data_IF_770462667737
#
_entry.id   IF_770462667737
#
_cell.length_a   1.000
_cell.length_b   1.000
_cell.length_c   1.000
_cell.angle_alpha   90.00
_cell.angle_beta   90.00
_cell.angle_gamma   90.00
#
_symmetry.space_group_name_H-M   'P 1'
#
loop_
_entity.id
_entity.type
_entity.pdbx_description
1 polymer ?
#
# COMPACT_ATOMS: atom_id res chain seq x y z
N UNK A 1 -23.93 -9.81 -1.67
CA UNK A 1 -22.99 -8.59 -1.86
C UNK A 1 -22.06 -9.21 -2.43
N UNK A 2 -21.65 -8.71 -3.48
CA UNK A 2 -20.25 -9.48 -4.12
C UNK A 2 -20.03 -8.34 -5.21
N UNK A 3 -20.34 -7.80 -5.42
CA UNK A 3 -20.07 -6.07 -5.94
C UNK A 3 -18.59 -5.68 -5.36
N UNK A 4 -18.31 -5.17 -3.68
CA UNK A 4 -16.98 -5.24 -3.57
C UNK A 4 -15.97 -6.47 -3.79
N UNK A 5 -16.37 -7.52 -4.32
CA UNK A 5 -15.22 -8.82 -4.36
C UNK A 5 -14.69 -8.14 -5.93
N UNK A 6 -14.99 -7.73 -6.79
CA UNK A 6 -14.41 -7.27 -8.06
C UNK A 6 -13.74 -5.93 -8.28
N UNK A 7 -14.33 -5.31 -7.29
CA UNK A 7 -13.20 -3.92 -6.84
C UNK A 7 -12.08 -4.29 -6.00
N UNK A 8 -10.78 -4.44 -6.58
CA UNK A 8 -9.66 -4.91 -6.05
C UNK A 8 -9.77 -3.99 -4.83
N UNK A 9 -10.34 -4.73 -3.61
CA UNK A 9 -9.54 -3.75 -2.42
C UNK A 9 -8.47 -2.87 -2.03
N UNK A 10 -7.02 -3.82 -2.64
CA UNK A 10 -6.11 -2.89 -3.35
C UNK A 10 -6.03 -1.32 -3.51
N UNK A 11 -6.89 -1.40 -4.99
CA UNK A 11 -7.13 -0.73 -5.65
C UNK A 11 -7.67 0.76 -5.38
N UNK A 12 -8.70 0.61 -4.21
CA UNK A 12 -9.71 1.32 -3.46
C UNK A 12 -8.92 2.37 -2.36
N UNK A 13 -7.91 1.00 -1.42
CA UNK A 13 -7.12 1.22 -0.76
C UNK A 13 -5.60 2.70 -1.41
N UNK A 14 -5.38 2.11 -2.68
CA UNK A 14 -4.04 3.12 -3.48
C UNK A 14 -4.60 4.46 -3.97
N UNK A 15 -6.42 3.73 -4.35
CA UNK A 15 -6.73 5.19 -4.57
C UNK A 15 -7.07 6.35 -3.33
N UNK A 16 -7.11 5.47 -2.12
CA UNK A 16 -7.34 6.25 -0.93
C UNK A 16 -6.07 7.24 -0.27
N UNK A 17 -5.23 6.80 -1.05
CA UNK A 17 -3.74 6.79 -0.19
C UNK A 17 -3.37 8.27 -1.51
N UNK A 18 -3.90 7.98 -2.76
CA UNK A 18 -3.48 9.31 -3.49
C UNK A 18 -4.09 10.79 -3.38
N UNK A 19 -5.78 10.37 -2.80
CA UNK A 19 -6.95 11.62 -3.02
C UNK A 19 -7.44 11.84 -1.82
N UNK A 20 -7.07 10.97 -0.54
CA UNK A 20 -7.37 10.78 0.96
C UNK A 20 -6.75 12.18 1.84
N UNK A 21 -7.43 12.40 3.06
CA UNK A 21 -7.06 13.50 3.92
C UNK A 21 -5.93 12.66 4.46
N UNK A 22 -5.09 13.47 5.20
CA UNK A 22 -4.07 12.44 6.03
C UNK A 22 -4.48 12.04 6.68
N UNK A 23 -5.51 11.60 7.68
CA UNK A 23 -5.71 10.57 8.06
C UNK A 23 -6.41 9.50 7.76
N UNK A 24 -7.06 9.92 6.23
CA UNK A 24 -7.43 8.02 5.05
C UNK A 24 -6.26 7.60 4.73
N UNK A 25 -5.35 8.65 4.45
CA UNK A 25 -3.93 8.21 3.67
C UNK A 25 -3.11 6.98 4.68
N UNK A 26 -3.29 7.86 5.67
CA UNK A 26 -2.69 6.98 7.30
C UNK A 26 -3.42 5.28 7.54
N UNK A 27 -4.52 5.69 7.26
CA UNK A 27 -5.67 4.50 7.51
C UNK A 27 -5.54 3.45 6.44
N UNK A 28 -5.70 3.91 5.36
CA UNK A 28 -5.56 2.81 3.67
C UNK A 28 -4.03 2.43 3.89
N UNK A 29 -2.81 3.24 4.16
CA UNK A 29 -1.33 2.47 4.12
C UNK A 29 -1.68 1.55 5.12
N UNK A 30 -1.87 1.51 6.42
CA UNK A 30 -2.00 0.46 7.52
C UNK A 30 -3.08 -0.47 7.01
N UNK A 31 -3.94 -0.58 6.53
CA UNK A 31 -4.84 -1.49 5.73
C UNK A 31 -4.02 -2.62 4.96
N UNK A 32 -3.27 -1.98 3.90
CA UNK A 32 -2.31 -1.90 3.22
C UNK A 32 -1.06 -2.91 3.74
N UNK A 33 -0.67 -2.32 4.34
CA UNK A 33 0.29 -3.22 5.25
C UNK A 33 0.16 -4.53 6.09
N UNK A 34 -1.00 -4.71 6.47
CA UNK A 34 -1.95 -5.57 7.06
C UNK A 34 -2.04 -6.87 6.24
N UNK A 35 -2.98 -6.24 5.29
CA UNK A 35 -3.31 -7.20 4.54
C UNK A 35 -1.68 -8.43 3.92
N UNK A 36 -1.34 -7.18 3.38
CA UNK A 36 0.76 -7.75 2.41
C UNK A 36 0.79 -8.82 3.81
N UNK A 37 0.85 -8.17 5.50
CA UNK A 37 1.33 -9.20 6.31
C UNK A 37 0.75 -10.85 6.42
N UNK A 38 -1.01 -10.45 6.34
CA UNK A 38 -1.64 -10.80 6.79
C UNK A 38 -1.99 -12.24 5.26
N UNK A 39 -1.96 -11.99 4.10
CA UNK A 39 -2.40 -12.64 2.99
C UNK A 39 -1.51 -13.30 2.33
N UNK A 40 -0.12 -13.14 2.77
CA UNK A 40 1.15 -13.18 1.90
C UNK A 40 1.56 -13.08 0.74
N UNK A 41 1.82 -13.84 -0.14
CA UNK A 41 2.37 -13.61 -1.26
C UNK A 41 0.93 -13.15 -2.48
N UNK A 42 0.16 -13.78 -1.84
CA UNK A 42 -1.70 -13.44 -2.77
C UNK A 42 -1.53 -11.94 -2.78
N UNK A 43 -1.48 -10.99 -1.49
CA UNK A 43 -2.21 -9.91 -1.32
C UNK A 43 -0.77 -9.02 -2.06
N UNK A 44 0.44 -9.71 -2.05
CA UNK A 44 1.44 -9.01 -2.70
C UNK A 44 1.47 -8.85 -4.36
N UNK A 45 1.63 -10.23 -4.86
CA UNK A 45 1.19 -10.08 -6.18
C UNK A 45 -0.12 -9.23 -6.72
N UNK A 46 -1.26 -9.23 -5.94
CA UNK A 46 -2.57 -8.53 -6.12
C UNK A 46 -2.05 -6.93 -6.25
N UNK A 47 -1.15 -6.65 -5.06
CA UNK A 47 -0.40 -5.27 -4.58
C UNK A 47 0.41 -4.85 -5.98
N UNK A 48 1.16 -6.11 -6.41
CA UNK A 48 2.09 -5.71 -7.61
C UNK A 48 1.21 -5.02 -9.38
N UNK A 49 0.06 -5.64 -9.38
CA UNK A 49 -0.72 -6.20 -10.48
C UNK A 49 -1.49 -4.17 -10.66
N UNK A 50 -1.46 -3.89 -9.39
CA UNK A 50 -1.69 -2.20 -9.56
C UNK A 50 -0.79 -1.38 -9.97
N UNK A 51 -1.32 -0.65 -11.49
CA UNK A 51 -0.52 -0.64 -11.91
C UNK A 51 -0.02 0.98 -11.61
N UNK A 52 1.20 1.18 -11.36
CA UNK A 52 1.81 2.58 -10.53
C UNK A 52 2.13 3.19 -9.17
N UNK A 53 1.48 1.22 -8.33
CA UNK A 53 1.01 1.52 -6.57
C UNK A 53 2.82 1.80 -6.23
N UNK A 54 3.59 1.40 -6.71
CA UNK A 54 5.08 1.31 -6.01
C UNK A 54 5.77 2.90 -6.27
N UNK A 55 5.48 3.41 -7.10
CA UNK A 55 5.90 5.08 -7.43
C UNK A 55 4.68 5.47 -6.64
N UNK A 56 3.51 5.45 -6.57
CA UNK A 56 2.50 6.26 -5.84
C UNK A 56 2.86 6.01 -4.09
N UNK A 57 3.31 4.66 -4.12
CA UNK A 57 4.11 4.51 -2.29
C UNK A 57 5.39 5.13 -2.30
N UNK A 58 5.98 5.53 -3.24
CA UNK A 58 7.24 5.85 -3.14
C UNK A 58 7.37 7.42 -2.80
N UNK A 59 6.47 8.20 -3.97
CA UNK A 59 6.47 9.43 -3.44
C UNK A 59 5.60 9.58 -2.15
N UNK A 60 4.52 9.54 -1.45
CA UNK A 60 4.21 9.65 0.04
C UNK A 60 5.50 9.23 1.01
N UNK A 61 6.96 8.68 0.64
CA UNK A 61 7.92 9.17 1.86
C UNK A 61 8.29 10.60 1.44
N UNK A 62 8.20 10.92 0.24
CA UNK A 62 8.84 12.61 0.48
C UNK A 62 8.85 13.47 0.95
N UNK A 63 9.44 14.56 1.29
CA UNK A 63 9.83 15.14 2.19
C UNK A 63 8.50 16.30 2.00
N UNK A 64 7.79 16.32 0.78
CA UNK A 64 6.71 17.21 0.30
C UNK A 64 5.17 16.57 0.60
N UNK A 65 5.11 15.13 0.71
CA UNK A 65 4.00 14.99 1.21
C UNK A 65 3.09 15.43 2.66
N UNK A 66 2.05 15.39 2.60
CA UNK A 66 1.20 15.64 3.61
C UNK A 66 1.19 14.46 5.21
N UNK A 67 1.77 13.57 4.74
CA UNK A 67 2.00 12.48 5.25
C UNK A 67 2.70 12.52 6.28
N UNK A 68 2.14 12.28 7.84
CA UNK A 68 2.54 12.58 9.10
C UNK A 68 4.16 11.23 9.16
N UNK A 69 4.98 11.33 10.36
CA UNK A 69 5.82 11.19 10.48
C UNK A 69 5.88 9.41 10.38
N UNK A 70 4.48 9.13 11.48
CA UNK A 70 4.33 7.95 11.45
C UNK A 70 3.55 7.28 10.76
N UNK A 71 3.11 8.25 9.28
CA UNK A 71 2.23 7.13 8.15
C UNK A 71 3.66 6.58 6.94
N UNK A 72 4.65 7.76 6.98
CA UNK A 72 5.83 7.52 6.71
C UNK A 72 6.56 6.38 6.93
N UNK A 73 7.14 6.29 8.29
CA UNK A 73 7.80 4.86 8.86
C UNK A 73 6.74 3.53 8.40
N UNK A 74 5.26 3.74 8.25
CA UNK A 74 4.99 2.95 8.10
C UNK A 74 4.85 2.58 6.19
N UNK A 75 5.05 4.14 5.76
CA UNK A 75 5.25 3.48 3.98
C UNK A 75 6.49 2.69 3.83
N UNK A 76 7.44 3.19 4.67
CA UNK A 76 8.89 2.45 4.51
C UNK A 76 8.86 0.77 5.02
N UNK A 77 8.37 0.59 6.31
CA UNK A 77 7.87 -0.03 6.55
C UNK A 77 7.13 -1.59 5.31
N UNK A 78 6.35 -1.04 4.56
CA UNK A 78 5.79 -1.30 3.37
C UNK A 78 6.26 -2.21 2.13
N UNK A 79 7.48 -0.72 1.79
CA UNK A 79 8.16 -0.70 1.03
C UNK A 79 9.45 -2.45 1.08
N UNK A 80 9.92 -2.05 2.67
CA UNK A 80 10.81 -3.49 2.82
C UNK A 80 10.34 -4.36 2.71
N UNK A 81 8.77 -4.76 3.45
CA UNK A 81 8.46 -6.07 2.89
C UNK A 81 8.19 -6.40 2.02
N UNK A 82 7.75 -5.40 0.43
CA UNK A 82 7.78 -5.67 -0.63
C UNK A 82 9.27 -6.18 -1.01
N UNK A 83 9.95 -5.64 -1.09
CA UNK A 83 11.86 -5.94 -1.29
C UNK A 83 12.10 -7.04 -1.00
N UNK A 84 11.59 -7.28 0.57
CA UNK A 84 12.48 -8.55 1.00
C UNK A 84 11.94 -9.63 0.42
N UNK A 85 10.43 -9.23 0.34
CA UNK A 85 9.63 -11.01 -0.87
C UNK A 85 9.97 -10.75 -1.86
N UNK A 86 10.58 -9.87 -2.56
CA UNK A 86 11.29 -10.29 -3.96
C UNK A 86 12.67 -10.98 -4.14
N UNK A 87 13.29 -11.00 -3.03
CA UNK A 87 15.00 -11.24 -3.19
C UNK A 87 14.33 -12.97 -2.59
N UNK A 88 13.16 -13.17 -2.42
CA UNK A 88 13.07 -14.91 -1.61
C UNK A 88 12.50 -15.77 -2.75
N UNK A 89 12.27 -14.79 -3.94
CA UNK A 89 11.38 -15.74 -4.95
C UNK A 89 12.55 -16.19 -6.41
N UNK A 90 14.03 -16.09 -5.96
CA UNK A 90 15.29 -16.77 -6.84
C UNK A 90 15.53 -18.03 -5.84
#
# INVERSE_FOLDING_TARGET
MKAFQRVNNINVLVDLVVVGNRRARENAMTVLLNLVKSSGDKAMREFREVDGVEVTVRALVSDNSEVSARGKSKIETLLRVLESKQGSQL
#
